data_IF_708568149034
#
_entry.id   IF_708568149034
#
_cell.length_a   1.000
_cell.length_b   1.000
_cell.length_c   1.000
_cell.angle_alpha   90.00
_cell.angle_beta   90.00
_cell.angle_gamma   90.00
#
_symmetry.space_group_name_H-M   'P 1'
#
loop_
_entity.id
_entity.type
_entity.pdbx_description
1 polymer ?
#
# COMPACT_ATOMS: atom_id res chain seq x y z
N UNK A 1 20.57 27.66 16.43
CA UNK A 1 21.85 27.74 15.60
C UNK A 1 22.84 27.15 16.64
N UNK A 2 22.57 26.34 18.09
CA UNK A 2 23.81 25.89 18.23
C UNK A 2 23.99 24.24 18.28
N UNK A 3 22.78 23.56 17.98
CA UNK A 3 22.80 22.38 17.33
C UNK A 3 23.15 21.70 16.30
N UNK A 4 22.55 22.58 15.10
CA UNK A 4 23.27 22.74 13.56
C UNK A 4 25.11 22.64 13.37
N UNK A 5 25.53 23.48 14.49
CA UNK A 5 27.03 23.45 14.55
C UNK A 5 27.56 21.89 14.73
N UNK A 6 26.86 21.62 15.83
CA UNK A 6 27.24 19.90 16.72
C UNK A 6 26.97 19.01 15.81
N UNK A 7 25.85 19.23 14.88
CA UNK A 7 25.63 18.32 13.70
C UNK A 7 26.78 17.96 12.99
N UNK A 8 27.52 19.11 12.83
CA UNK A 8 28.41 19.37 11.40
C UNK A 8 30.19 18.77 12.13
N UNK A 9 30.04 18.65 13.26
CA UNK A 9 30.99 18.20 13.74
C UNK A 9 31.41 16.98 13.89
N UNK A 10 29.59 16.12 13.53
CA UNK A 10 29.62 14.63 13.18
C UNK A 10 29.27 13.94 11.95
N UNK A 11 30.27 13.71 11.58
CA UNK A 11 30.03 13.47 9.79
C UNK A 11 29.39 12.47 9.40
N UNK A 12 28.82 11.75 10.17
CA UNK A 12 28.19 10.35 10.07
C UNK A 12 26.73 10.95 9.85
N UNK A 13 26.49 11.60 11.13
CA UNK A 13 25.05 12.09 11.22
C UNK A 13 25.12 13.08 10.55
N UNK A 14 25.78 13.79 10.06
CA UNK A 14 25.57 14.76 9.15
C UNK A 14 24.81 14.34 7.69
N UNK A 15 25.86 13.03 7.70
CA UNK A 15 25.75 12.18 6.11
C UNK A 15 24.33 11.82 5.65
N UNK A 16 23.84 10.94 7.13
CA UNK A 16 22.72 10.00 7.11
C UNK A 16 21.72 11.32 7.09
N UNK A 17 21.82 13.06 7.87
CA UNK A 17 20.88 13.48 8.08
C UNK A 17 20.96 14.04 7.02
N UNK A 18 21.39 14.41 5.95
CA UNK A 18 21.18 14.86 4.37
C UNK A 18 20.80 14.03 3.41
N UNK A 19 20.73 13.15 3.80
CA UNK A 19 19.90 12.16 2.86
C UNK A 19 18.60 11.64 3.29
N UNK A 20 17.56 12.33 4.04
CA UNK A 20 16.58 11.89 4.92
C UNK A 20 15.28 11.30 3.97
N UNK A 21 14.90 12.13 2.82
CA UNK A 21 14.61 11.48 1.54
C UNK A 21 14.77 10.29 1.04
N UNK A 22 16.19 10.06 0.62
CA UNK A 22 16.05 8.87 -0.08
C UNK A 22 15.88 7.76 0.89
N UNK A 23 16.37 7.86 2.38
CA UNK A 23 16.04 6.59 3.35
C UNK A 23 14.51 6.48 3.53
N UNK A 24 13.90 7.65 3.09
CA UNK A 24 12.90 7.60 3.05
C UNK A 24 12.10 6.62 2.32
N UNK A 25 12.60 7.02 0.80
CA UNK A 25 12.09 6.36 -0.13
C UNK A 25 12.49 4.90 -0.37
N UNK A 26 13.77 4.54 0.02
CA UNK A 26 14.20 3.15 0.05
C UNK A 26 13.56 2.46 1.28
N UNK A 27 12.98 2.82 2.34
CA UNK A 27 12.36 1.83 3.35
C UNK A 27 10.93 1.53 2.71
N UNK A 28 10.31 3.06 1.86
CA UNK A 28 8.86 2.52 1.44
C UNK A 28 8.99 1.70 0.31
N UNK A 29 9.84 1.78 -0.33
CA UNK A 29 10.06 0.93 -1.60
C UNK A 29 10.03 -0.47 -1.26
N UNK A 30 10.81 -0.91 -0.23
CA UNK A 30 11.53 -2.27 0.75
C UNK A 30 10.09 -2.54 1.20
N UNK A 31 9.24 -2.06 1.95
CA UNK A 31 8.42 -2.37 2.67
C UNK A 31 7.02 -2.64 1.23
N UNK A 32 6.85 -1.79 0.49
CA UNK A 32 5.89 -2.41 -1.01
C UNK A 32 6.52 -3.44 -1.33
N UNK A 33 8.30 -3.47 -1.79
CA UNK A 33 8.82 -4.96 -2.43
C UNK A 33 7.96 -5.92 -1.20
N UNK A 34 8.51 -5.99 0.03
CA UNK A 34 8.37 -7.44 0.62
C UNK A 34 6.59 -7.73 0.80
N UNK A 35 5.98 -6.25 0.64
CA UNK A 35 4.23 -6.94 0.76
C UNK A 35 4.03 -7.80 -0.45
N UNK A 36 4.36 -6.74 -1.72
CA UNK A 36 4.24 -7.76 -3.04
C UNK A 36 4.84 -8.97 -3.13
N UNK A 37 5.83 -9.76 -2.59
CA UNK A 37 6.49 -10.55 -2.02
C UNK A 37 5.47 -11.67 -1.58
N UNK A 38 5.07 -11.27 -0.38
CA UNK A 38 4.34 -11.99 0.83
C UNK A 38 3.16 -12.10 -0.38
N UNK A 39 2.47 -11.15 -0.98
CA UNK A 39 1.39 -11.43 -1.81
C UNK A 39 1.31 -12.71 -2.60
N UNK A 40 2.33 -12.90 -3.29
CA UNK A 40 2.69 -13.59 -4.51
C UNK A 40 2.79 -15.31 -4.22
N UNK A 41 3.39 -15.44 -3.20
CA UNK A 41 4.37 -16.71 -2.48
C UNK A 41 3.27 -17.05 -1.67
N UNK A 42 2.31 -16.61 -1.06
CA UNK A 42 1.28 -16.86 0.08
C UNK A 42 0.14 -18.28 -0.76
N UNK A 43 0.17 -19.35 -0.31
CA UNK A 43 0.52 -19.86 0.72
C UNK A 43 2.00 -20.17 0.45
N UNK A 44 3.01 -19.92 2.00
CA UNK A 44 4.15 -20.20 2.09
C UNK A 44 4.81 -22.17 1.65
N UNK A 45 5.22 -21.82 0.27
CA UNK A 45 5.24 -23.77 -0.30
C UNK A 45 6.85 -23.74 0.13
N UNK A 46 6.96 -24.77 0.98
CA UNK A 46 8.79 -25.25 0.69
C UNK A 46 9.04 -25.08 -0.77
N UNK A 47 10.52 -24.40 -0.84
CA UNK A 47 11.37 -24.53 -1.98
C UNK A 47 11.45 -25.78 -2.81
N UNK A 48 10.83 -25.89 -3.69
CA UNK A 48 10.72 -26.49 -4.75
C UNK A 48 11.93 -26.50 -5.43
N UNK A 49 12.16 -28.01 -5.66
CA UNK A 49 13.60 -28.15 -6.56
C UNK A 49 13.62 -27.49 -7.62
N UNK A 50 14.32 -26.55 -8.39
CA UNK A 50 14.52 -25.88 -9.72
C UNK A 50 14.69 -26.60 -10.68
N UNK A 51 13.92 -26.70 -11.50
CA UNK A 51 14.49 -27.36 -12.72
C UNK A 51 15.52 -27.07 -12.93
N UNK A 52 16.61 -27.56 -13.65
CA UNK A 52 17.81 -27.46 -14.01
C UNK A 52 18.20 -25.93 -15.21
N UNK A 53 16.54 -25.95 -16.30
CA UNK A 53 16.81 -25.38 -16.74
C UNK A 53 16.30 -23.68 -16.48
N UNK A 54 15.11 -23.51 -15.18
CA UNK A 54 14.96 -22.78 -14.50
C UNK A 54 16.02 -21.71 -13.72
N UNK A 55 16.72 -22.68 -13.33
CA UNK A 55 17.95 -22.01 -12.29
C UNK A 55 19.06 -21.36 -13.79
N UNK A 56 19.26 -22.18 -14.52
CA UNK A 56 20.14 -21.48 -15.71
C UNK A 56 19.65 -19.96 -16.17
N UNK A 57 18.50 -20.28 -16.41
CA UNK A 57 17.36 -18.35 -16.81
C UNK A 57 17.57 -17.77 -15.84
N UNK A 58 17.79 -18.08 -14.36
CA UNK A 58 17.64 -17.18 -13.11
C UNK A 58 19.29 -16.67 -13.53
N UNK A 59 20.27 -17.55 -13.83
CA UNK A 59 21.75 -16.91 -13.74
C UNK A 59 22.30 -16.08 -14.68
N UNK A 60 21.70 -16.52 -15.71
CA UNK A 60 21.42 -15.43 -16.79
C UNK A 60 20.86 -14.26 -16.42
N UNK A 61 19.91 -14.39 -16.43
CA UNK A 61 19.08 -12.75 -15.75
C UNK A 61 19.87 -12.60 -14.87
N UNK A 62 20.28 -12.82 -13.43
CA UNK A 62 21.04 -12.30 -12.76
C UNK A 62 22.58 -11.59 -13.36
N UNK A 63 23.33 -12.43 -14.38
CA UNK A 63 24.53 -11.95 -15.47
C UNK A 63 24.41 -10.60 -15.71
N UNK A 64 23.18 -10.86 -16.62
CA UNK A 64 22.30 -10.28 -17.51
C UNK A 64 22.40 -8.66 -17.14
N UNK A 65 21.54 -8.84 -15.70
CA UNK A 65 21.18 -7.51 -15.11
C UNK A 65 22.29 -7.31 -14.26
N UNK A 66 23.37 -7.50 -13.92
CA UNK A 66 24.64 -7.18 -13.31
C UNK A 66 25.51 -6.54 -14.18
N UNK A 67 25.87 -7.00 -15.95
CA UNK A 67 26.25 -6.43 -16.41
C UNK A 67 25.35 -5.01 -16.61
N UNK A 68 24.44 -4.96 -17.37
CA UNK A 68 23.57 -3.68 -17.77
C UNK A 68 24.03 -2.99 -16.06
N UNK A 69 23.75 -2.56 -14.89
CA UNK A 69 24.24 -2.24 -13.56
C UNK A 69 25.37 -1.31 -13.85
N UNK A 70 25.96 -2.57 -13.96
CA UNK A 70 27.53 -1.79 -14.57
C UNK A 70 28.25 -1.25 -15.42
N UNK A 71 27.29 -1.63 -16.57
CA UNK A 71 28.02 -0.88 -17.79
C UNK A 71 27.24 0.66 -17.93
N UNK A 72 25.77 0.55 -17.57
CA UNK A 72 24.93 1.59 -17.16
C UNK A 72 24.20 1.79 -15.96
N UNK A 73 24.71 2.47 -15.12
CA UNK A 73 24.52 2.85 -13.74
C UNK A 73 23.05 3.40 -14.03
N UNK A 74 21.88 3.11 -14.25
CA UNK A 74 20.84 3.94 -14.50
C UNK A 74 19.92 3.13 -13.29
N UNK A 75 18.98 4.37 -12.41
CA UNK A 75 18.27 3.51 -11.34
C UNK A 75 17.57 2.68 -11.59
N UNK A 76 16.77 2.56 -13.17
CA UNK A 76 16.12 1.24 -13.67
C UNK A 76 17.10 0.09 -13.53
N UNK A 77 18.28 0.05 -13.97
CA UNK A 77 18.89 -1.58 -14.35
C UNK A 77 19.37 -1.50 -12.77
N UNK A 78 19.78 -0.72 -11.60
CA UNK A 78 19.63 -1.48 -10.28
C UNK A 78 18.56 -1.62 -10.29
N UNK A 79 17.42 -1.16 -10.16
CA UNK A 79 16.07 -1.92 -9.84
C UNK A 79 16.19 -3.20 -10.14
N UNK A 80 16.14 -3.77 -10.98
CA UNK A 80 16.50 -4.81 -12.23
C UNK A 80 16.93 -6.08 -11.98
N UNK A 81 18.55 -5.38 -11.29
CA UNK A 81 19.65 -6.35 -10.43
C UNK A 81 18.58 -6.44 -9.18
N UNK A 82 18.57 -5.86 -8.42
CA UNK A 82 17.57 -5.85 -7.11
C UNK A 82 16.34 -6.53 -7.78
N UNK A 83 15.47 -6.70 -8.48
CA UNK A 83 14.42 -7.82 -8.83
C UNK A 83 14.96 -8.87 -8.50
N UNK A 84 16.06 -8.84 -10.06
CA UNK A 84 17.06 -10.43 -10.76
C UNK A 84 17.78 -11.25 -9.05
N UNK A 85 18.00 -10.39 -7.86
CA UNK A 85 18.38 -11.19 -7.27
C UNK A 85 17.40 -11.62 -6.26
N UNK A 86 16.73 -10.73 -6.00
CA UNK A 86 15.74 -11.49 -4.80
C UNK A 86 14.77 -12.27 -5.45
N UNK A 87 14.22 -12.36 -6.70
CA UNK A 87 13.81 -13.55 -7.48
C UNK A 87 14.82 -14.82 -7.22
N UNK A 88 16.13 -14.80 -7.27
CA UNK A 88 17.01 -15.44 -7.43
C UNK A 88 17.04 -15.86 -5.50
N UNK A 89 17.33 -15.37 -4.53
CA UNK A 89 17.02 -15.38 -3.04
C UNK A 89 16.37 -16.24 -2.78
N UNK A 90 14.65 -16.10 -3.80
CA UNK A 90 13.50 -16.43 -3.16
C UNK A 90 13.49 -18.51 -3.68
N UNK A 91 13.97 -18.27 -4.53
CA UNK A 91 14.27 -19.35 -5.21
C UNK A 91 15.39 -20.14 -4.86
N UNK A 92 16.12 -20.00 -4.63
CA UNK A 92 17.65 -20.39 -3.96
C UNK A 92 17.04 -21.13 -2.50
N UNK A 93 16.93 -19.85 -1.65
CA UNK A 93 16.89 -20.21 -0.42
C UNK A 93 15.46 -20.70 0.51
N UNK A 94 14.19 -20.41 -0.30
CA UNK A 94 12.84 -20.31 0.12
C UNK A 94 12.45 -18.74 0.14
N UNK A 95 11.61 -18.70 0.69
CA UNK A 95 10.56 -17.66 0.92
C UNK A 95 10.64 -17.11 2.43
N UNK A 96 11.36 -18.14 2.95
CA UNK A 96 10.93 -18.34 4.73
C UNK A 96 12.33 -17.25 5.27
N UNK A 97 13.51 -17.49 4.33
CA UNK A 97 15.09 -16.74 4.96
C UNK A 97 15.06 -15.67 4.13
N UNK A 98 14.03 -15.37 3.02
CA UNK A 98 14.80 -14.35 2.11
C UNK A 98 13.49 -13.35 2.79
N UNK A 99 12.46 -13.63 3.33
CA UNK A 99 11.37 -12.68 4.19
C UNK A 99 12.64 -11.60 5.43
N UNK A 100 13.07 -12.74 6.08
CA UNK A 100 13.82 -12.49 7.32
C UNK A 100 15.06 -11.20 6.48
N UNK A 101 15.70 -12.02 5.52
CA UNK A 101 16.97 -11.23 5.31
C UNK A 101 15.72 -9.68 4.71
N UNK A 102 15.14 -9.74 4.36
CA UNK A 102 14.31 -8.07 3.64
C UNK A 102 13.76 -7.73 5.23
N UNK A 103 13.20 -8.18 5.49
CA UNK A 103 12.58 -7.52 6.86
C UNK A 103 13.67 -7.24 7.85
N UNK A 104 15.14 -7.41 8.18
CA UNK A 104 16.12 -7.31 8.81
C UNK A 104 16.93 -5.90 7.72
N UNK A 105 16.63 -5.90 6.55
CA UNK A 105 16.95 -4.95 5.64
C UNK A 105 16.52 -3.64 6.09
N UNK A 106 15.04 -3.71 6.13
CA UNK A 106 14.06 -2.89 6.14
C UNK A 106 13.87 -2.23 7.66
N UNK A 107 14.24 -2.92 8.70
CA UNK A 107 13.66 -2.02 10.15
C UNK A 107 15.68 -1.61 9.72
N UNK A 108 16.38 -2.35 9.52
CA UNK A 108 18.04 -1.33 9.61
C UNK A 108 17.58 0.03 9.05
N UNK A 109 17.41 -0.15 8.01
CA UNK A 109 16.78 1.25 6.70
C UNK A 109 16.42 1.88 7.38
N UNK A 110 15.00 1.69 7.93
CA UNK A 110 14.22 2.10 9.12
C UNK A 110 14.36 3.14 9.86
N UNK A 111 15.22 2.15 10.81
CA UNK A 111 15.87 3.05 11.89
C UNK A 111 16.92 3.59 11.51
N UNK A 112 17.61 3.64 10.19
CA UNK A 112 18.94 5.01 9.81
C UNK A 112 18.28 6.27 9.43
N UNK A 113 16.95 5.97 9.13
CA UNK A 113 15.45 7.14 8.62
C UNK A 113 15.31 7.51 9.86
N UNK A 114 14.71 7.16 10.96
CA UNK A 114 14.08 7.74 11.88
C UNK A 114 15.40 8.25 12.96
N UNK A 115 16.46 7.77 13.11
CA UNK A 115 18.34 8.84 13.68
C UNK A 115 18.07 9.93 12.56
N UNK A 116 17.88 9.91 11.51
CA UNK A 116 18.28 11.24 10.46
C UNK A 116 17.08 12.04 10.71
N UNK A 117 16.22 11.71 10.97
CA UNK A 117 14.92 12.85 11.63
C UNK A 117 15.43 12.68 12.68
N UNK A 118 15.47 12.18 13.50
CA UNK A 118 15.86 12.39 15.21
C UNK A 118 17.44 13.67 14.81
N UNK A 119 18.13 13.36 13.85
CA UNK A 119 18.96 14.50 13.56
C UNK A 119 18.39 15.71 13.50
N UNK A 120 17.98 15.50 12.59
CA UNK A 120 17.36 17.16 11.89
C UNK A 120 16.61 17.79 13.05
N UNK A 121 15.87 17.38 13.86
CA UNK A 121 14.86 18.12 14.58
C UNK A 121 15.60 18.66 16.00
N UNK A 122 16.93 17.71 16.19
CA UNK A 122 17.86 17.85 17.41
C UNK A 122 17.27 17.57 18.69
N UNK A 123 16.44 16.20 18.36
CA UNK A 123 15.71 15.78 19.26
C UNK A 123 16.35 15.17 20.04
N UNK A 124 17.99 14.96 19.66
CA UNK A 124 18.52 14.23 20.94
C UNK A 124 18.91 15.03 22.48
N UNK A 125 19.12 16.39 22.43
CA UNK A 125 18.83 17.11 23.10
C UNK A 125 17.64 17.45 24.33
N UNK A 126 16.60 16.95 23.72
CA UNK A 126 15.07 16.78 24.61
C UNK A 126 15.01 15.79 25.13
N UNK A 127 14.16 15.58 26.23
CA UNK A 127 13.92 14.42 27.10
C UNK A 127 12.71 13.54 26.10
N UNK A 128 12.85 12.46 26.72
CA UNK A 128 11.95 10.75 25.90
C UNK A 128 10.33 11.66 25.56
N UNK A 129 9.86 12.16 26.97
CA UNK A 129 8.58 12.65 27.41
C UNK A 129 8.26 13.92 25.86
N UNK A 130 9.29 14.86 25.60
CA UNK A 130 8.91 15.58 24.79
C UNK A 130 8.91 14.87 23.26
N UNK A 131 10.04 13.96 23.32
CA UNK A 131 9.75 13.42 21.95
C UNK A 131 8.62 12.76 21.63
N UNK A 132 8.02 11.74 22.73
CA UNK A 132 6.80 11.27 22.51
C UNK A 132 5.70 12.28 22.31
N UNK A 133 5.52 13.45 22.66
CA UNK A 133 4.81 14.81 21.81
C UNK A 133 4.70 15.05 21.09
N UNK A 134 5.22 14.84 20.05
CA UNK A 134 5.52 15.19 18.55
C UNK A 134 4.77 14.19 17.63
N UNK A 135 3.98 14.32 17.43
CA UNK A 135 3.42 13.64 16.24
C UNK A 135 3.44 13.09 15.01
N UNK A 136 4.76 13.86 14.63
CA UNK A 136 5.36 13.27 13.27
C UNK A 136 6.45 12.42 13.83
N UNK A 137 6.98 12.33 15.02
CA UNK A 137 7.71 11.18 15.09
C UNK A 137 7.40 10.38 15.57
N UNK A 138 6.29 10.55 16.51
CA UNK A 138 5.75 9.40 17.04
C UNK A 138 4.83 8.59 15.75
N UNK A 139 4.75 8.89 14.31
CA UNK A 139 4.29 8.22 13.70
C UNK A 139 5.72 7.32 12.98
N UNK A 140 6.69 7.82 12.95
CA UNK A 140 8.24 7.41 12.43
C UNK A 140 8.39 6.10 13.21
N UNK A 141 8.34 6.21 15.19
CA UNK A 141 8.42 5.36 15.84
C UNK A 141 7.41 4.14 15.77
N UNK A 142 6.49 4.58 15.58
CA UNK A 142 4.92 2.95 15.83
C UNK A 142 5.63 2.56 13.81
N UNK A 143 5.59 3.30 13.36
CA UNK A 143 6.06 2.39 12.24
C UNK A 143 7.51 1.25 11.96
N UNK A 144 8.29 2.25 12.83
CA UNK A 144 9.26 1.31 13.32
C UNK A 144 9.08 0.05 14.02
N UNK A 145 7.70 0.20 14.89
CA UNK A 145 7.20 -0.82 15.98
C UNK A 145 6.87 -1.86 14.51
N UNK A 146 5.98 -0.81 13.94
CA UNK A 146 5.83 -2.06 12.63
C UNK A 146 6.36 -3.26 12.05
N UNK A 147 7.39 -1.83 11.42
CA UNK A 147 8.29 -3.21 10.72
C UNK A 147 8.74 -4.56 11.78
N UNK A 148 9.13 -4.30 12.86
CA UNK A 148 9.95 -5.37 14.18
C UNK A 148 8.78 -6.18 14.26
N UNK A 149 7.31 -5.70 14.40
CA UNK A 149 6.34 -6.75 14.59
C UNK A 149 6.36 -7.49 13.12
N UNK A 150 6.21 -7.17 12.17
CA UNK A 150 6.48 -7.94 11.05
C UNK A 150 7.26 -8.73 10.70
N UNK A 151 8.37 -8.77 11.86
CA UNK A 151 9.82 -9.63 11.06
C UNK A 151 9.32 -10.53 12.43
N UNK A 152 9.03 -10.21 13.49
CA UNK A 152 9.13 -11.30 14.96
C UNK A 152 8.01 -11.91 15.22
N UNK A 153 6.66 -11.60 14.76
CA UNK A 153 5.12 -12.02 15.04
C UNK A 153 4.72 -12.88 13.43
N UNK A 154 4.57 -11.76 12.11
CA UNK A 154 4.04 -12.58 11.56
C UNK A 154 4.30 -11.49 10.28
N UNK A 155 4.30 -12.25 8.97
CA UNK A 155 4.52 -11.58 7.58
C UNK A 155 3.26 -10.54 7.36
N UNK A 156 2.04 -10.53 7.97
CA UNK A 156 0.83 -9.85 7.55
C UNK A 156 0.66 -8.59 8.02
N UNK A 157 1.73 -8.38 9.19
CA UNK A 157 1.47 -7.68 9.68
C UNK A 157 2.15 -6.57 8.77
N UNK A 158 3.32 -6.86 7.71
CA UNK A 158 3.91 -5.93 6.54
C UNK A 158 2.74 -5.40 6.05
N UNK A 159 1.37 -5.86 5.77
CA UNK A 159 0.27 -5.16 4.83
C UNK A 159 -0.15 -3.65 5.84
N UNK A 160 0.03 -3.68 7.22
CA UNK A 160 -0.16 -2.63 7.53
C UNK A 160 0.42 -0.97 6.93
N UNK A 161 1.77 -1.74 6.88
CA UNK A 161 3.28 -1.02 6.53
C UNK A 161 2.46 -0.32 4.56
N UNK A 162 1.58 -0.86 4.38
CA UNK A 162 1.54 -0.88 2.55
C UNK A 162 0.33 0.47 2.86
N UNK A 163 -0.40 0.71 4.01
CA UNK A 163 -1.27 2.11 4.63
C UNK A 163 -0.25 3.25 4.42
N UNK A 164 1.09 3.04 4.76
CA UNK A 164 2.16 4.11 4.39
C UNK A 164 2.11 5.03 3.30
N UNK A 165 1.80 3.92 2.15
CA UNK A 165 1.55 4.20 0.68
C UNK A 165 1.02 5.52 0.57
N UNK A 166 -0.20 5.50 1.11
CA UNK A 166 -1.57 6.20 1.02
C UNK A 166 -1.27 7.82 1.76
N UNK A 167 -0.47 7.12 2.76
CA UNK A 167 0.10 8.67 3.56
C UNK A 167 1.01 9.13 2.70
N UNK A 168 2.07 8.85 2.37
CA UNK A 168 3.05 9.42 1.47
C UNK A 168 2.77 10.00 0.19
N UNK A 169 1.80 9.55 -0.51
CA UNK A 169 1.63 9.79 -1.84
C UNK A 169 0.45 11.33 -1.42
N UNK A 170 0.98 12.51 -1.93
CA UNK A 170 0.01 13.28 -1.67
C UNK A 170 -1.41 13.68 -2.00
N UNK A 171 -1.02 12.63 -3.26
CA UNK A 171 -2.29 12.74 -4.52
C UNK A 171 -4.16 11.57 -3.57
N UNK A 172 -3.03 10.65 -3.72
CA UNK A 172 -3.90 9.76 -2.89
C UNK A 172 -4.69 10.06 -2.05
N UNK A 173 -3.90 10.80 -0.74
CA UNK A 173 -4.14 11.47 0.47
C UNK A 173 -5.39 12.62 0.21
N UNK A 174 -5.16 13.41 -0.82
CA UNK A 174 -6.28 14.60 -1.26
C UNK A 174 -7.18 13.76 -1.85
N UNK A 175 -7.34 12.72 -2.21
CA UNK A 175 -8.48 12.09 -2.79
C UNK A 175 -8.84 11.94 -1.73
N UNK A 176 -8.56 10.84 -0.80
CA UNK A 176 -9.22 10.53 0.53
C UNK A 176 -9.42 11.39 1.74
N UNK A 177 -8.85 12.59 1.56
CA UNK A 177 -9.69 13.61 2.43
C UNK A 177 -10.58 14.26 1.55
N UNK A 178 -10.63 14.21 0.25
CA UNK A 178 -11.80 15.18 -0.34
C UNK A 178 -13.38 14.24 0.18
N UNK A 179 -12.78 12.82 0.10
CA UNK A 179 -13.98 11.90 0.90
C UNK A 179 -14.52 12.03 2.35
N UNK A 180 -13.08 12.23 2.72
CA UNK A 180 -13.36 12.34 4.26
C UNK A 180 -13.70 13.66 5.18
N UNK A 181 -13.67 14.80 4.59
CA UNK A 181 -13.93 15.76 4.23
C UNK A 181 -15.11 16.37 4.64
N UNK A 182 -16.43 15.34 3.93
CA UNK A 182 -18.20 14.88 4.04
C UNK A 182 -18.42 14.08 4.41
N UNK A 183 -17.23 13.20 5.75
CA UNK A 183 -17.54 11.90 6.35
C UNK A 183 -18.95 11.93 7.33
N UNK A 184 -18.87 13.34 7.68
CA UNK A 184 -20.17 13.21 8.64
C UNK A 184 -21.36 13.16 8.06
N UNK A 185 -21.80 13.55 6.83
CA UNK A 185 -22.89 13.46 6.30
C UNK A 185 -22.72 11.74 5.24
N UNK A 186 -21.75 11.49 5.48
CA UNK A 186 -21.87 9.79 4.93
C UNK A 186 -22.24 9.33 6.02
N UNK A 187 -21.29 9.10 7.07
CA UNK A 187 -21.93 8.18 8.32
C UNK A 187 -23.53 8.77 8.13
N UNK A 188 -23.92 9.86 8.87
CA UNK A 188 -25.30 10.01 9.23
C UNK A 188 -26.06 9.21 8.22
N UNK A 189 -25.81 9.55 7.14
CA UNK A 189 -26.55 8.65 6.01
C UNK A 189 -26.61 6.89 6.02
N UNK A 190 -25.26 6.54 6.26
CA UNK A 190 -25.39 5.01 6.86
C UNK A 190 -26.09 4.84 8.00
N UNK A 191 -26.05 5.08 9.28
CA UNK A 191 -26.53 5.51 10.59
C UNK A 191 -28.20 4.82 10.08
N UNK A 192 -28.49 6.50 9.21
CA UNK A 192 -29.89 6.20 8.91
C UNK A 192 -30.68 5.57 8.22
N UNK A 193 -29.72 4.80 6.65
CA UNK A 193 -29.80 3.64 6.30
C UNK A 193 -29.62 2.38 7.01
N UNK A 194 -28.93 1.88 7.83
CA UNK A 194 -28.60 0.91 8.84
C UNK A 194 -30.29 0.74 9.76
N UNK A 195 -30.69 1.93 10.40
CA UNK A 195 -31.95 2.27 11.17
C UNK A 195 -33.07 1.79 10.13
N UNK A 196 -33.13 2.51 8.91
CA UNK A 196 -33.97 1.99 8.05
C UNK A 196 -34.50 1.00 7.79
N UNK A 197 -33.30 -0.07 7.28
CA UNK A 197 -33.40 -1.37 7.36
C UNK A 197 -33.51 -2.16 8.74
N UNK A 198 -33.16 -1.93 9.95
CA UNK A 198 -33.50 -1.95 10.98
C UNK A 198 -35.31 -2.06 11.29
N UNK A 199 -35.76 -0.76 10.88
CA UNK A 199 -37.14 -0.91 11.18
C UNK A 199 -38.25 -1.21 10.09
N UNK A 200 -37.58 -1.59 9.11
CA UNK A 200 -38.12 -2.39 8.26
C UNK A 200 -38.18 -3.74 8.43
N UNK A 201 -37.11 -4.89 9.11
CA UNK A 201 -37.54 -5.80 9.65
C UNK A 201 -37.60 -6.05 11.02
N UNK A 202 -38.20 -4.72 12.04
CA UNK A 202 -39.11 -4.69 13.21
C UNK A 202 -40.20 -4.49 12.92
N UNK A 203 -40.55 -4.30 11.74
CA UNK A 203 -42.33 -3.85 12.04
C UNK A 203 -43.01 -4.65 10.49
N UNK A 204 -43.13 -6.09 10.53
CA UNK A 204 -44.13 -6.80 9.77
C UNK A 204 -45.76 -6.39 10.12
N UNK A 205 -45.41 -5.20 9.90
CA UNK A 205 -47.02 -4.59 9.74
C UNK A 205 -47.86 -4.10 8.22
N UNK A 206 -46.12 -3.48 7.54
CA UNK A 206 -45.92 -3.31 6.68
C UNK A 206 -46.74 -4.11 5.48
N UNK A 207 -46.57 -5.06 5.38
CA UNK A 207 -46.81 -5.49 4.19
C UNK A 207 -48.41 -6.37 3.85
N UNK A 208 -49.66 -5.28 4.53
CA UNK A 208 -50.95 -5.48 4.04
C UNK A 208 -51.49 -4.40 3.64
N UNK A 209 -50.54 -2.98 3.74
CA UNK A 209 -51.84 -1.82 3.12
C UNK A 209 -51.52 -1.35 1.90
N UNK A 210 -50.35 -1.85 1.02
CA UNK A 210 -49.79 -1.62 -0.27
C UNK A 210 -49.60 -2.31 -1.32
N UNK A 211 -51.18 -3.14 -1.42
CA UNK A 211 -51.16 -3.68 -2.32
C UNK A 211 -51.72 -3.05 -3.82
N UNK A 212 -51.07 -2.07 -4.30
CA UNK A 212 -51.00 -1.30 -5.06
C UNK A 212 -49.46 -0.86 -6.24
N UNK A 213 -49.43 -1.44 -7.49
CA UNK A 213 -48.78 -0.71 -8.66
C UNK A 213 -47.16 -0.47 -7.67
N UNK A 214 -45.98 -2.08 -7.37
CA UNK A 214 -45.07 -2.34 -8.59
C UNK A 214 -44.68 -3.54 -8.29
N UNK A 215 -44.96 -4.00 -9.68
CA UNK A 215 -44.37 -5.58 -9.96
C UNK A 215 -43.23 -5.89 -9.80
N UNK A 216 -43.29 -7.10 -8.72
CA UNK A 216 -42.08 -7.72 -8.89
C UNK A 216 -41.66 -8.14 -10.22
N UNK A 217 -40.36 -8.77 -10.78
CA UNK A 217 -40.16 -9.04 -11.84
C UNK A 217 -40.27 -11.22 -11.43
N UNK A 218 -41.16 -11.65 -12.13
CA UNK A 218 -41.75 -12.66 -11.97
C UNK A 218 -40.88 -13.75 -12.71
N UNK A 219 -39.54 -14.41 -11.96
CA UNK A 219 -38.34 -15.50 -12.39
C UNK A 219 -38.96 -16.70 -13.62
N UNK A 220 -40.22 -16.88 -14.62
CA UNK A 220 -40.58 -17.80 -15.36
C UNK A 220 -40.75 -17.52 -16.58
N UNK A 221 -40.18 -18.03 -17.45
CA UNK A 221 -40.02 -18.28 -18.56
C UNK A 221 -39.85 -17.82 -19.73
N UNK A 222 -39.48 -18.47 -20.94
CA UNK A 222 -38.41 -17.73 -22.31
C UNK A 222 -38.78 -17.08 -23.33
N UNK A 223 -38.05 -16.33 -23.66
CA UNK A 223 -37.63 -16.76 -26.03
C UNK A 223 -39.08 -16.53 -26.33
N UNK A 224 -39.44 -15.20 -27.04
CA UNK A 224 -39.88 -15.18 -28.59
C UNK A 224 -39.50 -13.58 -28.82
N UNK A 225 -38.89 -13.83 -29.92
CA UNK A 225 -39.59 -12.79 -31.11
C UNK A 225 -39.31 -11.52 -31.35
N UNK A 226 -38.16 -11.45 -31.72
CA UNK A 226 -37.30 -10.32 -33.19
C UNK A 226 -38.86 -10.03 -33.79
N UNK A 227 -38.30 -8.71 -33.74
CA UNK A 227 -39.15 -7.87 -35.25
C UNK A 227 -39.28 -6.14 -35.28
N UNK A 228 -38.31 -5.72 -35.81
CA UNK A 228 -38.03 -4.29 -36.42
C UNK A 228 -38.99 -4.59 -37.57
N UNK A 229 -39.74 -3.60 -37.37
CA UNK A 229 -39.11 -2.48 -38.46
C UNK A 229 -40.26 -1.11 -38.50
N UNK A 230 -39.66 0.03 -38.63
CA UNK A 230 -39.80 1.12 -39.76
C UNK A 230 -40.91 2.57 -39.54
N UNK A 231 -40.46 3.21 -39.84
CA UNK A 231 -41.03 4.87 -39.79
C UNK A 231 -41.28 5.98 -38.66
N UNK A 232 -41.28 7.35 -39.66
CA UNK A 232 -40.65 7.87 -39.19
C UNK A 232 -41.21 9.06 -38.47
N UNK A 233 -41.11 10.34 -37.55
CA UNK A 233 -41.36 11.57 -37.00
C UNK A 233 -40.74 12.81 -37.91
N UNK A 234 -41.69 13.35 -38.18
CA UNK A 234 -41.72 14.83 -39.39
C UNK A 234 -41.05 15.96 -37.87
N UNK A 235 -40.23 16.86 -38.46
CA UNK A 235 -39.99 17.92 -37.67
C UNK A 235 -40.96 18.72 -38.60
N UNK A 236 -42.18 19.31 -37.53
CA UNK A 236 -42.68 20.23 -37.87
C UNK A 236 -42.57 21.47 -37.31
N UNK A 237 -41.49 22.38 -37.37
CA UNK A 237 -41.11 23.84 -36.68
C UNK A 237 -42.15 24.93 -36.98
N UNK A 238 -42.90 25.69 -36.26
CA UNK A 238 -43.58 26.46 -36.17
C UNK A 238 -42.59 27.80 -36.41
N UNK A 239 -43.18 28.79 -37.21
CA UNK A 239 -43.14 29.74 -37.39
C UNK A 239 -43.83 30.58 -38.82
N UNK A 240 -44.61 31.94 -38.23
CA UNK A 240 -45.44 32.60 -39.57
C UNK A 240 -46.67 32.50 -38.77
#
# INVERSE_FOLDING_TARGET
MKWQKKLRGQPVLYWVSRHMSVWSTVAFNLAVLVNILVAIFYPFTEASELDPRVSGISWALMLVSLAGAILMPRPSALRAFACSLILRLVYSLGLQPTLWLLGTVNVAISTVHLVSIMGNHGTFTRSLRQVASDIELLYHITYLGFCVLGLVVHPFFYSVLLLDVVYQEETLLNVIKSVTRNGRSIILTAVRGDFAERDQICNPQWTIHHLDSRACPDPRLPLLHRSIPLLPRRLSHRSG
#
